data_IF_188106400488
#
_entry.id   IF_188106400488
#
_cell.length_a   1.000
_cell.length_b   1.000
_cell.length_c   1.000
_cell.angle_alpha   90.00
_cell.angle_beta   90.00
_cell.angle_gamma   90.00
#
_symmetry.space_group_name_H-M   'P 1'
#
loop_
_entity.id
_entity.type
_entity.pdbx_description
1 polymer ?
#
# COMPACT_ATOMS: atom_id res chain seq x y z
N UNK A 1 20.18 -4.81 -20.66
CA UNK A 1 18.91 -4.90 -19.58
C UNK A 1 19.20 -4.58 -18.27
N UNK A 2 18.15 -3.56 -17.91
CA UNK A 2 18.33 -3.02 -16.49
C UNK A 2 18.24 -4.38 -15.19
N UNK A 3 18.96 -5.20 -14.69
CA UNK A 3 18.71 -6.09 -13.58
C UNK A 3 18.15 -5.45 -12.11
N UNK A 4 16.96 -6.13 -12.19
CA UNK A 4 16.59 -6.23 -10.57
C UNK A 4 17.76 -6.50 -9.41
N UNK A 5 17.17 -5.09 -8.44
CA UNK A 5 18.76 -5.41 -7.51
C UNK A 5 18.57 -6.57 -6.76
N UNK A 6 19.81 -6.94 -6.10
CA UNK A 6 20.06 -8.33 -5.44
C UNK A 6 18.93 -8.89 -4.38
N UNK A 7 18.25 -7.55 -3.84
CA UNK A 7 17.45 -8.19 -2.72
C UNK A 7 16.15 -8.61 -3.45
N UNK A 8 15.61 -8.27 -4.45
CA UNK A 8 14.39 -8.40 -5.08
C UNK A 8 14.59 -8.73 -6.26
N UNK A 9 15.48 -10.04 -6.99
CA UNK A 9 15.39 -10.10 -8.13
C UNK A 9 14.44 -10.57 -9.04
N UNK A 10 13.01 -10.91 -9.32
CA UNK A 10 12.24 -11.12 -9.12
C UNK A 10 10.70 -10.20 -8.75
N UNK A 11 11.18 -9.34 -7.89
CA UNK A 11 10.13 -8.43 -7.63
C UNK A 11 10.56 -6.75 -7.47
N UNK A 12 11.15 -6.88 -9.02
CA UNK A 12 10.79 -4.98 -9.25
C UNK A 12 10.66 -4.55 -10.16
N UNK A 13 10.48 -3.12 -10.35
CA UNK A 13 10.04 -2.59 -11.50
C UNK A 13 11.21 -1.36 -12.00
N UNK A 14 10.61 -0.63 -13.36
CA UNK A 14 11.26 0.32 -13.41
C UNK A 14 10.86 1.85 -12.98
N UNK A 15 11.17 2.58 -12.42
CA UNK A 15 11.00 3.66 -11.88
C UNK A 15 11.42 4.58 -13.08
N UNK A 16 10.43 5.28 -13.52
CA UNK A 16 10.39 6.34 -14.45
C UNK A 16 11.09 8.03 -14.07
N UNK A 17 10.75 8.02 -13.11
CA UNK A 17 11.29 9.36 -12.34
C UNK A 17 12.92 9.01 -12.00
N UNK A 18 13.36 8.20 -11.32
CA UNK A 18 14.52 7.66 -11.11
C UNK A 18 15.19 6.92 -12.62
N UNK A 19 14.82 6.36 -13.20
CA UNK A 19 15.32 6.15 -14.30
C UNK A 19 16.61 4.49 -13.77
N UNK A 20 15.79 4.05 -13.22
CA UNK A 20 16.16 2.46 -12.64
C UNK A 20 15.58 1.39 -11.47
N UNK A 21 15.50 0.58 -11.68
CA UNK A 21 15.19 -0.81 -11.25
C UNK A 21 14.57 -0.65 -9.78
N UNK A 22 13.43 -0.50 -9.53
CA UNK A 22 12.95 -0.18 -7.80
C UNK A 22 12.56 -1.43 -7.36
N UNK A 23 12.71 -2.15 -5.88
CA UNK A 23 12.13 -3.28 -5.42
C UNK A 23 10.68 -2.38 -4.90
N UNK A 24 9.45 -3.35 -5.20
CA UNK A 24 7.96 -3.12 -4.59
C UNK A 24 8.18 -3.06 -3.00
N UNK A 25 8.62 -3.79 -2.37
CA UNK A 25 9.22 -4.06 -1.12
C UNK A 25 9.78 -2.62 -0.20
N UNK A 26 10.45 -1.45 -1.16
CA UNK A 26 11.45 -0.95 -0.97
C UNK A 26 11.05 0.69 -1.44
N UNK A 27 9.51 0.98 -1.64
CA UNK A 27 8.76 2.20 -1.63
C UNK A 27 6.96 2.03 -1.11
N UNK A 28 6.85 3.70 -1.04
CA UNK A 28 5.37 2.92 0.14
C UNK A 28 4.63 2.64 -0.27
N UNK A 29 3.99 1.74 0.96
CA UNK A 29 3.71 -0.11 0.47
C UNK A 29 3.70 -1.05 1.93
N UNK A 30 3.02 -2.22 1.56
CA UNK A 30 3.25 -2.85 2.66
C UNK A 30 4.01 -4.43 2.05
N UNK A 31 4.51 -5.23 2.93
CA UNK A 31 5.25 -6.60 2.14
C UNK A 31 5.12 -7.46 3.77
N UNK A 32 5.80 -8.86 3.45
CA UNK A 32 5.80 -9.53 4.58
C UNK A 32 5.20 -9.57 6.22
N UNK A 33 5.09 -9.67 7.16
CA UNK A 33 5.04 -9.34 8.18
C UNK A 33 4.98 -8.07 8.80
N UNK A 34 3.34 -7.73 8.76
CA UNK A 34 3.24 -6.56 7.46
C UNK A 34 4.33 -5.17 7.91
N UNK A 35 5.26 -5.39 7.24
CA UNK A 35 5.95 -4.25 6.93
C UNK A 35 5.66 -3.20 5.90
N UNK A 36 5.13 -2.37 6.46
CA UNK A 36 5.03 -1.29 5.72
C UNK A 36 6.19 -0.08 5.52
N UNK A 37 6.17 1.34 4.41
CA UNK A 37 7.00 1.87 4.34
C UNK A 37 5.80 3.02 4.33
N UNK A 38 5.83 4.31 5.09
CA UNK A 38 4.89 5.49 4.43
C UNK A 38 5.17 6.35 3.70
N UNK A 39 4.34 7.24 3.42
CA UNK A 39 4.53 8.59 2.30
C UNK A 39 5.86 8.84 2.98
N UNK A 40 6.29 9.30 3.83
CA UNK A 40 7.31 9.62 5.01
C UNK A 40 8.73 9.09 4.81
N UNK A 41 8.16 8.37 3.93
CA UNK A 41 9.50 7.16 3.56
C UNK A 41 10.01 6.32 5.05
N UNK A 42 9.84 6.45 5.96
CA UNK A 42 9.97 5.64 7.41
C UNK A 42 9.23 4.27 6.88
N UNK A 43 10.21 3.39 7.46
CA UNK A 43 9.53 1.96 7.68
C UNK A 43 8.85 1.56 9.31
N UNK A 44 8.19 1.28 9.06
CA UNK A 44 7.43 0.60 10.25
C UNK A 44 6.90 -0.81 10.47
N UNK A 45 6.07 -1.31 11.29
CA UNK A 45 5.60 -2.27 11.52
C UNK A 45 4.38 -2.36 12.14
N UNK A 46 3.10 -3.10 11.25
CA UNK A 46 1.67 -2.80 11.79
C UNK A 46 1.09 -4.42 11.67
N UNK A 47 1.19 -5.33 12.94
CA UNK A 47 0.84 -6.51 12.79
C UNK A 47 -0.76 -6.51 12.50
N UNK A 48 -1.37 -5.76 13.41
CA UNK A 48 -3.36 -5.82 13.56
C UNK A 48 -3.24 -7.73 13.71
N UNK A 49 -4.46 -7.97 13.71
CA UNK A 49 -5.08 -9.23 13.71
C UNK A 49 -5.06 -10.44 12.68
N UNK A 50 -4.89 -11.62 12.86
CA UNK A 50 -5.71 -12.40 11.68
C UNK A 50 -6.81 -12.51 12.11
N UNK A 51 -7.42 -12.83 10.31
CA UNK A 51 -8.83 -13.25 9.75
C UNK A 51 -9.84 -11.71 10.18
N UNK A 52 -9.10 -10.67 10.07
CA UNK A 52 -9.44 -9.48 10.06
C UNK A 52 -8.99 -8.19 9.77
N UNK A 53 -10.27 -7.36 9.41
CA UNK A 53 -10.05 -6.04 8.03
C UNK A 53 -9.83 -4.87 8.92
N UNK A 54 -8.21 -4.28 8.58
CA UNK A 54 -8.12 -2.54 9.21
C UNK A 54 -7.80 -1.43 7.66
N UNK A 55 -8.27 -0.79 8.23
CA UNK A 55 -8.65 0.91 7.19
C UNK A 55 -6.94 1.19 7.09
N UNK A 56 -5.68 0.77 6.25
CA UNK A 56 -4.72 1.25 5.72
C UNK A 56 -4.59 2.87 5.05
N UNK A 57 -5.76 3.11 4.33
CA UNK A 57 -5.62 4.43 4.05
C UNK A 57 -7.16 4.68 3.75
N UNK A 58 -7.72 6.15 4.24
CA UNK A 58 -9.31 6.73 4.18
C UNK A 58 -8.78 8.22 4.02
N UNK A 59 -9.29 8.68 3.20
CA UNK A 59 -8.92 10.15 2.35
C UNK A 59 -10.90 10.41 2.33
N UNK A 60 -11.02 11.54 1.44
CA UNK A 60 -12.37 11.83 1.18
C UNK A 60 -12.84 11.08 -0.27
N UNK A 61 -11.86 10.72 -1.08
CA UNK A 61 -12.52 10.25 -2.21
C UNK A 61 -11.79 8.91 -2.46
N UNK A 62 -10.93 8.40 -1.46
CA UNK A 62 -10.38 7.17 -1.35
C UNK A 62 -10.46 6.58 -0.01
N UNK A 63 -10.44 5.21 -0.30
CA UNK A 63 -10.71 4.59 1.40
C UNK A 63 -10.01 2.87 0.85
N UNK A 64 -8.98 2.35 1.36
CA UNK A 64 -8.37 1.32 1.54
C UNK A 64 -8.44 0.46 2.58
N UNK A 65 -9.07 -0.61 2.63
CA UNK A 65 -8.74 -1.64 3.74
C UNK A 65 -8.06 -2.84 2.62
N UNK A 66 -7.53 -3.86 4.18
CA UNK A 66 -6.28 -4.69 3.97
C UNK A 66 -7.25 -5.79 4.59
N UNK A 67 -7.44 -6.81 3.95
CA UNK A 67 -7.64 -8.10 4.42
C UNK A 67 -6.33 -8.83 5.10
N UNK A 68 -6.23 -8.98 6.84
CA UNK A 68 -4.77 -9.58 7.44
C UNK A 68 -5.28 -11.14 7.74
N UNK A 69 -4.90 -12.14 7.00
CA UNK A 69 -4.55 -13.23 7.07
C UNK A 69 -4.15 -13.71 8.26
N UNK A 70 -3.71 -14.81 8.83
CA UNK A 70 -2.48 -15.22 9.88
C UNK A 70 -2.38 -16.43 10.12
N UNK A 71 -0.63 -16.63 10.79
CA UNK A 71 -0.68 -18.22 11.62
C UNK A 71 -0.51 -17.85 13.23
N UNK A 72 -1.03 -18.92 13.94
CA UNK A 72 -0.58 -18.87 15.05
C UNK A 72 0.91 -18.91 15.60
N UNK A 73 1.68 -17.79 16.14
CA UNK A 73 2.96 -18.16 17.19
C UNK A 73 3.58 -18.90 18.06
N UNK A 74 2.07 -19.83 18.36
CA UNK A 74 1.58 -20.49 20.10
C UNK A 74 2.63 -19.72 20.82
N UNK A 75 3.44 -20.41 21.31
CA UNK A 75 3.94 -19.91 22.82
C UNK A 75 5.47 -19.48 22.61
N UNK A 76 5.41 -18.95 21.00
CA UNK A 76 7.01 -18.38 20.64
C UNK A 76 6.81 -16.82 20.86
N UNK A 77 5.71 -16.66 20.11
CA UNK A 77 5.13 -14.73 21.03
C UNK A 77 4.10 -14.55 21.49
N UNK A 78 3.84 -13.43 21.62
CA UNK A 78 2.40 -13.07 22.38
C UNK A 78 1.52 -12.82 21.66
N UNK A 79 2.29 -12.76 20.43
CA UNK A 79 0.95 -12.61 18.60
C UNK A 79 0.82 -13.56 17.74
N UNK A 80 0.23 -13.10 17.13
CA UNK A 80 0.09 -14.08 15.98
C UNK A 80 1.07 -13.46 15.00
N UNK A 81 1.49 -13.94 13.71
CA UNK A 81 1.90 -13.30 12.30
C UNK A 81 1.27 -13.32 11.79
N UNK A 82 1.41 -12.29 10.64
CA UNK A 82 0.01 -11.99 9.77
C UNK A 82 0.50 -11.37 8.48
N UNK A 83 0.13 -11.13 7.72
CA UNK A 83 0.01 -10.99 6.17
C UNK A 83 -0.79 -10.67 5.59
N UNK A 84 -0.82 -9.61 4.50
CA UNK A 84 -1.68 -8.80 3.92
C UNK A 84 -2.76 -9.83 2.88
N UNK A 85 -3.34 -10.49 2.62
CA UNK A 85 -4.27 -11.31 1.68
C UNK A 85 -5.05 -10.99 0.54
N UNK A 86 -5.36 -9.86 0.85
CA UNK A 86 -6.26 -8.84 -0.04
C UNK A 86 -6.37 -6.98 0.57
N UNK A 87 -7.05 -6.35 -0.46
CA UNK A 87 -6.95 -5.20 -0.18
C UNK A 87 -8.66 -4.97 -0.99
N UNK A 88 -9.24 -4.17 -0.32
CA UNK A 88 -10.88 -3.01 -0.71
C UNK A 88 -10.35 -1.93 -1.48
N UNK A 89 -10.29 -1.61 -2.60
CA UNK A 89 -10.21 0.17 -2.61
C UNK A 89 -11.57 0.53 -3.16
N UNK A 90 -12.02 1.26 -1.89
CA UNK A 90 -13.05 2.28 -2.13
C UNK A 90 -13.08 3.54 -2.93
N UNK A 91 -13.57 3.99 -4.33
CA UNK A 91 -13.17 5.34 -4.75
C UNK A 91 -14.33 5.98 -5.27
N UNK A 92 -14.75 6.67 -5.39
CA UNK A 92 -15.76 8.30 -5.85
C UNK A 92 -16.63 7.99 -5.64
N UNK A 93 -16.82 7.37 -3.80
CA UNK A 93 -18.23 7.47 -3.17
C UNK A 93 -18.96 6.15 -3.69
N UNK A 94 -18.86 5.17 -4.45
CA UNK A 94 -19.62 4.00 -4.81
C UNK A 94 -19.04 3.03 -5.71
N UNK A 95 -17.68 3.09 -6.11
CA UNK A 95 -16.90 2.15 -6.47
C UNK A 95 -16.09 1.01 -5.71
N UNK A 96 -16.30 0.39 -5.46
CA UNK A 96 -15.31 -1.36 -5.05
C UNK A 96 -14.52 -2.06 -5.22
N UNK A 97 -13.16 -2.06 -5.66
CA UNK A 97 -12.09 -2.83 -6.50
C UNK A 97 -11.96 -3.79 -5.39
N UNK A 98 -11.71 -4.71 -5.57
CA UNK A 98 -11.17 -5.98 -4.65
C UNK A 98 -9.92 -6.52 -5.90
N UNK A 99 -8.86 -6.74 -5.05
CA UNK A 99 -7.42 -7.12 -5.24
C UNK A 99 -6.66 -8.28 -4.08
N UNK A 100 -6.96 -9.40 -4.28
CA UNK A 100 -5.88 -10.17 -3.19
C UNK A 100 -5.86 -11.32 -4.17
N UNK A 101 -4.95 -12.48 -2.81
CA UNK A 101 -4.12 -13.70 -3.66
C UNK A 101 -4.92 -14.97 -2.78
N UNK A 102 -5.48 -15.27 -3.77
CA UNK A 102 -6.40 -16.73 -4.07
C UNK A 102 -5.22 -17.92 -2.88
N UNK A 103 -5.76 -18.32 -1.59
CA UNK A 103 -5.89 -19.08 -0.47
C UNK A 103 -5.06 -20.40 -1.50
N UNK A 104 -3.86 -20.69 -1.67
CA UNK A 104 -3.23 -22.38 -2.13
C UNK A 104 -2.43 -23.05 -0.91
N UNK A 105 -2.39 -24.32 -1.06
CA UNK A 105 -1.86 -25.16 -0.90
C UNK A 105 -0.08 -25.19 -0.84
N UNK A 106 -0.03 -24.99 -2.16
CA UNK A 106 1.57 -25.07 -3.08
C UNK A 106 1.17 -23.83 -3.79
N UNK A 107 2.56 -23.67 -4.22
CA UNK A 107 2.68 -22.81 -4.61
C UNK A 107 3.52 -22.88 -6.19
N UNK A 108 3.31 -22.06 -6.96
CA UNK A 108 3.97 -22.40 -8.79
C UNK A 108 3.94 -21.46 -9.28
N UNK A 109 5.14 -20.80 -9.62
CA UNK A 109 5.40 -19.19 -10.20
C UNK A 109 4.62 -19.19 -11.47
N UNK A 110 4.15 -20.79 -12.11
CA UNK A 110 3.57 -20.02 -13.56
C UNK A 110 1.65 -20.06 -13.11
N UNK A 111 1.27 -20.69 -11.78
CA UNK A 111 -0.17 -20.59 -11.81
C UNK A 111 -0.64 -18.97 -11.24
N UNK A 112 -1.73 -18.55 -12.19
CA UNK A 112 -1.90 -17.02 -11.18
C UNK A 112 -2.93 -17.48 -10.11
N UNK A 113 -2.43 -16.48 -9.07
CA UNK A 113 -3.10 -16.28 -8.58
C UNK A 113 -3.80 -14.91 -7.68
N UNK A 114 -3.95 -14.10 -8.61
CA UNK A 114 -4.62 -12.67 -8.50
C UNK A 114 -6.33 -13.17 -8.89
N UNK A 115 -7.11 -12.04 -7.82
CA UNK A 115 -8.17 -12.21 -8.05
C UNK A 115 -8.46 -10.70 -7.71
N UNK A 116 -9.48 -10.60 -8.87
CA UNK A 116 -9.85 -9.18 -9.02
C UNK A 116 -11.35 -9.25 -9.12
N UNK A 117 -12.14 -7.87 -8.25
CA UNK A 117 -13.48 -8.00 -8.68
C UNK A 117 -13.70 -6.50 -8.86
N UNK A 118 -14.59 -5.73 -10.07
CA UNK A 118 -15.07 -4.19 -9.67
C UNK A 118 -16.31 -4.20 -9.80
N UNK A 119 -16.85 -3.52 -8.62
CA UNK A 119 -18.24 -3.53 -8.07
C UNK A 119 -18.72 -4.64 -8.36
N UNK A 120 -18.46 -6.10 -7.54
CA UNK A 120 -18.49 -7.20 -7.53
C UNK A 120 -18.98 -7.72 -9.02
N UNK A 121 -18.41 -7.68 -10.11
CA UNK A 121 -17.69 -8.46 -11.45
C UNK A 121 -16.47 -8.79 -11.34
N UNK A 122 -16.33 -10.03 -11.85
CA UNK A 122 -15.00 -10.49 -12.15
C UNK A 122 -14.07 -9.76 -13.04
N UNK A 123 -13.03 -9.40 -12.99
CA UNK A 123 -11.96 -8.75 -14.00
C UNK A 123 -11.31 -10.02 -14.48
N UNK A 124 -11.52 -10.18 -16.29
CA UNK A 124 -10.65 -11.43 -16.66
C UNK A 124 -9.69 -10.38 -17.49
N UNK A 125 -8.48 -9.99 -16.83
CA UNK A 125 -7.07 -10.11 -17.45
C UNK A 125 -7.17 -11.14 -18.07
N UNK A 126 -6.33 -10.23 -19.33
CA UNK A 126 -6.23 -11.24 -20.80
C UNK A 126 -4.53 -11.77 -19.99
N UNK A 127 -4.10 -12.80 -21.31
CA UNK A 127 -2.57 -13.69 -20.65
C UNK A 127 -1.43 -12.37 -21.18
N UNK A 128 -0.87 -12.49 -20.84
CA UNK A 128 0.51 -12.22 -21.49
C UNK A 128 1.09 -10.96 -20.45
N UNK A 129 2.13 -10.57 -20.47
CA UNK A 129 2.95 -9.15 -20.00
C UNK A 129 2.43 -8.25 -20.47
N UNK A 130 2.27 -6.70 -19.36
CA UNK A 130 1.38 -5.93 -20.15
C UNK A 130 0.02 -5.95 -20.38
N UNK A 131 -0.26 -7.19 -21.21
CA UNK A 131 -1.67 -7.07 -21.25
C UNK A 131 -2.73 -5.96 -20.29
N UNK A 132 -3.45 -5.56 -20.73
CA UNK A 132 -4.18 -4.67 -20.37
C UNK A 132 -5.34 -4.79 -20.32
N UNK A 133 -6.36 -4.98 -19.02
CA UNK A 133 -7.61 -4.45 -19.10
C UNK A 133 -8.18 -3.12 -18.80
N UNK A 134 -9.57 -2.88 -19.47
CA UNK A 134 -10.10 -1.18 -19.00
C UNK A 134 -10.86 -1.59 -18.71
N UNK A 135 -11.79 -0.57 -17.77
CA UNK A 135 -13.04 -0.53 -17.20
C UNK A 135 -13.88 0.23 -18.47
N UNK A 136 -15.22 -0.31 -18.65
CA UNK A 136 -16.05 0.28 -19.33
C UNK A 136 -17.15 1.30 -18.69
N UNK A 137 -17.14 0.41 -17.35
CA UNK A 137 -17.79 1.87 -16.25
C UNK A 137 -16.91 3.10 -15.68
N UNK A 138 -15.78 2.69 -15.41
CA UNK A 138 -14.66 3.93 -15.31
C UNK A 138 -13.59 3.68 -16.15
N UNK A 139 -13.79 4.83 -17.23
CA UNK A 139 -12.76 4.14 -18.26
C UNK A 139 -11.38 5.08 -17.16
N UNK A 140 -11.04 5.77 -16.63
CA UNK A 140 -9.90 5.87 -16.13
C UNK A 140 -8.92 4.73 -15.20
N UNK A 141 -10.01 3.75 -15.23
CA UNK A 141 -9.49 2.52 -14.40
C UNK A 141 -8.67 1.56 -15.14
N UNK A 142 -7.71 1.21 -14.62
CA UNK A 142 -7.19 0.12 -16.20
C UNK A 142 -6.31 -0.97 -15.30
N UNK A 143 -6.11 -2.01 -15.27
CA UNK A 143 -5.46 -3.18 -14.90
C UNK A 143 -4.34 -4.14 -16.11
N UNK A 144 -3.53 -4.13 -15.25
CA UNK A 144 -2.32 -4.40 -16.10
C UNK A 144 -1.17 -5.36 -15.58
N UNK A 145 -1.48 -6.77 -16.36
CA UNK A 145 -0.16 -7.52 -15.71
C UNK A 145 1.09 -6.65 -16.20
N UNK A 146 1.45 -7.29 -14.85
CA UNK A 146 3.36 -7.04 -14.45
C UNK A 146 4.38 -8.28 -14.78
N UNK A 147 3.46 -9.23 -14.49
CA UNK A 147 4.59 -10.17 -14.88
C UNK A 147 3.68 -11.79 -15.76
N UNK A 148 4.40 -12.91 -16.22
CA UNK A 148 3.60 -13.86 -16.45
C UNK A 148 1.96 -14.59 -15.45
N UNK A 149 2.41 -14.54 -14.50
CA UNK A 149 1.55 -14.58 -13.10
C UNK A 149 1.35 -13.83 -12.01
N UNK A 150 0.74 -13.60 -11.04
CA UNK A 150 1.22 -13.12 -9.71
C UNK A 150 1.19 -11.81 -9.65
N UNK A 151 1.17 -11.49 -10.69
CA UNK A 151 1.57 -9.82 -10.76
C UNK A 151 0.71 -8.75 -11.00
N UNK A 152 0.16 -7.20 -11.07
CA UNK A 152 -0.72 -6.61 -11.88
C UNK A 152 -0.27 -5.31 -11.18
N UNK A 153 -0.39 -4.50 -11.96
CA UNK A 153 -0.64 -2.71 -12.11
C UNK A 153 -2.21 -2.47 -12.20
N UNK A 154 -2.22 -2.06 -11.18
CA UNK A 154 -4.21 -1.50 -11.00
C UNK A 154 -3.96 0.23 -11.54
N UNK A 155 -3.89 1.36 -11.86
CA UNK A 155 -4.02 2.65 -12.00
C UNK A 155 -5.47 2.92 -12.44
N UNK A 156 -5.67 4.02 -11.46
CA UNK A 156 -7.31 4.87 -11.86
C UNK A 156 -6.13 6.52 -11.79
N UNK A 157 -6.30 6.78 -13.25
CA UNK A 157 -5.61 7.77 -13.91
C UNK A 157 -5.90 9.08 -12.90
N UNK A 158 -5.30 10.14 -12.71
CA UNK A 158 -5.02 11.07 -11.42
C UNK A 158 -5.11 11.03 -10.19
N UNK A 159 -5.41 9.55 -9.72
CA UNK A 159 -5.53 9.29 -8.26
C UNK A 159 -4.71 8.10 -7.44
N UNK A 160 -4.71 7.00 -8.38
CA UNK A 160 -3.26 6.31 -7.76
C UNK A 160 -3.05 4.94 -8.41
N UNK A 161 -1.66 4.82 -8.33
CA UNK A 161 -1.22 3.19 -8.76
C UNK A 161 -1.00 2.65 -7.60
N UNK A 162 -1.52 1.08 -7.72
CA UNK A 162 -1.14 0.15 -6.77
C UNK A 162 -0.94 -0.93 -7.60
N UNK A 163 0.75 -1.26 -6.91
CA UNK A 163 1.03 -2.35 -7.66
C UNK A 163 0.91 -3.81 -6.91
N UNK A 164 1.00 -4.92 -7.14
CA UNK A 164 0.47 -6.10 -6.41
C UNK A 164 1.25 -7.46 -6.69
N UNK A 165 1.97 -7.63 -6.08
CA UNK A 165 2.37 -9.35 -6.44
C UNK A 165 1.69 -10.15 -5.72
N UNK A 166 1.22 -11.05 -5.77
CA UNK A 166 0.90 -12.41 -4.83
C UNK A 166 2.61 -13.58 -5.02
N UNK A 167 2.69 -13.59 -3.69
CA UNK A 167 3.91 -14.40 -3.65
C UNK A 167 3.26 -15.47 -2.01
N UNK A 168 3.88 -16.23 -2.26
CA UNK A 168 3.95 -17.34 -1.17
C UNK A 168 4.61 -16.80 0.21
N UNK A 169 4.97 -17.37 1.32
CA UNK A 169 5.74 -17.87 2.44
C UNK A 169 6.64 -18.91 2.08
N UNK A 170 7.77 -18.38 2.04
CA UNK A 170 9.25 -19.43 1.05
C UNK A 170 9.38 -20.19 2.68
N UNK A 171 9.58 -21.38 2.73
CA UNK A 171 10.40 -22.32 3.85
C UNK A 171 11.41 -21.86 3.92
N UNK A 172 12.40 -20.99 2.95
CA UNK A 172 13.09 -20.22 4.03
C UNK A 172 12.86 -18.94 4.81
N UNK A 173 12.13 -18.19 4.43
CA UNK A 173 11.60 -17.22 4.98
C UNK A 173 11.01 -17.93 6.72
N UNK A 174 9.94 -19.02 6.59
CA UNK A 174 9.81 -19.58 7.70
C UNK A 174 10.26 -20.38 8.36
N UNK A 175 11.79 -20.65 7.96
CA UNK A 175 12.72 -21.18 8.88
C UNK A 175 13.53 -19.86 9.44
N UNK A 176 13.98 -18.89 8.95
CA UNK A 176 14.76 -17.63 9.93
C UNK A 176 13.82 -16.87 10.26
N UNK A 177 12.62 -16.85 10.13
CA UNK A 177 11.42 -16.02 11.10
C UNK A 177 10.63 -16.41 12.18
N UNK A 178 10.77 -18.62 12.03
CA UNK A 178 9.99 -19.18 12.46
C UNK A 178 8.87 -19.62 12.50
N UNK A 179 7.95 -18.76 11.24
CA UNK A 179 6.81 -19.15 11.73
C UNK A 179 5.94 -20.26 11.17
N UNK A 180 6.64 -21.48 11.03
CA UNK A 180 6.23 -22.40 11.36
C UNK A 180 5.60 -22.77 10.14
N UNK A 181 5.28 -22.52 8.95
CA UNK A 181 4.37 -22.76 7.82
C UNK A 181 4.66 -24.25 7.32
N UNK A 182 3.83 -24.93 7.27
CA UNK A 182 3.62 -26.45 7.00
C UNK A 182 2.78 -26.53 5.53
N UNK A 183 2.77 -27.61 4.96
CA UNK A 183 2.27 -28.01 3.30
C UNK A 183 0.83 -28.02 3.59
N UNK A 184 0.12 -27.76 4.43
CA UNK A 184 -1.46 -27.18 4.39
C UNK A 184 -2.07 -26.04 3.68
N UNK A 185 -1.26 -24.58 3.82
CA UNK A 185 -1.07 -23.30 3.11
C UNK A 185 -0.26 -22.86 3.17
N UNK A 186 0.70 -22.38 1.72
CA UNK A 186 1.69 -21.17 2.05
C UNK A 186 1.73 -20.12 2.21
N UNK A 187 0.27 -19.86 2.78
CA UNK A 187 -0.01 -18.46 2.90
C UNK A 187 0.26 -17.19 2.16
N UNK A 188 -0.45 -17.36 1.16
CA UNK A 188 0.14 -16.67 -0.04
C UNK A 188 -1.18 -15.00 0.17
N UNK A 189 0.00 -14.40 -0.41
CA UNK A 189 -0.53 -12.90 0.42
C UNK A 189 -0.01 -11.78 -0.59
N UNK A 190 -0.14 -10.39 -0.22
CA UNK A 190 0.78 -9.69 -1.45
C UNK A 190 1.76 -9.12 -0.72
N UNK A 191 3.15 -8.40 -1.94
CA UNK A 191 3.31 -7.55 -1.77
C UNK A 191 2.79 -5.98 -2.66
N UNK A 192 2.37 -5.12 -1.71
CA UNK A 192 1.98 -3.75 -2.48
C UNK A 192 2.83 -2.65 -2.11
N UNK A 193 2.78 -2.34 -3.52
CA UNK A 193 3.57 -1.05 -3.57
C UNK A 193 1.96 0.22 -4.13
N UNK A 194 2.27 1.37 -3.27
CA UNK A 194 1.15 2.55 -3.26
C UNK A 194 2.00 3.64 -3.80
N UNK A 195 1.27 4.45 -4.93
CA UNK A 195 1.25 5.67 -5.25
C UNK A 195 -0.03 6.26 -5.26
N UNK A 196 -0.05 7.36 -4.72
CA UNK A 196 -1.23 8.77 -4.56
C UNK A 196 -1.09 9.99 -5.14
N UNK A 197 -1.79 9.82 -5.92
CA UNK A 197 -1.75 11.37 -6.88
C UNK A 197 -2.02 12.93 -6.25
N UNK A 198 -3.55 12.14 -5.48
CA UNK A 198 -4.08 13.01 -5.00
C UNK A 198 -5.07 12.89 -3.83
N UNK A 199 -4.29 12.98 -2.54
CA UNK A 199 -4.25 12.63 -1.30
C UNK A 199 -4.74 13.96 -0.83
N UNK A 200 -6.10 14.11 0.48
CA UNK A 200 -5.99 15.26 0.79
C UNK A 200 -4.93 15.48 1.99
N UNK A 201 -4.86 16.60 2.97
CA UNK A 201 -4.45 17.06 4.18
C UNK A 201 -4.63 16.54 5.33
N UNK A 202 -6.20 15.54 4.73
CA UNK A 202 -6.85 15.34 6.32
C UNK A 202 -6.48 13.84 5.80
N UNK A 203 -6.02 13.15 5.11
CA UNK A 203 -5.84 11.83 4.82
C UNK A 203 -5.03 11.21 5.75
N UNK A 204 -5.69 9.80 6.42
CA UNK A 204 -5.61 9.08 7.44
C UNK A 204 -5.66 7.64 7.04
N UNK A 205 -5.72 6.42 8.34
CA UNK A 205 -5.35 5.47 8.43
C UNK A 205 -3.51 4.97 8.77
N UNK A 206 -3.54 3.63 8.17
CA UNK A 206 -2.27 2.69 9.41
C UNK A 206 -1.43 3.69 7.61
N UNK A 207 -1.36 3.64 6.89
CA UNK A 207 -0.08 4.47 6.46
C UNK A 207 -0.44 5.29 5.46
N UNK A 208 -1.98 5.52 5.38
CA UNK A 208 -2.02 7.46 4.48
C UNK A 208 -2.36 8.02 5.85
N UNK A 209 -2.27 8.04 7.34
CA UNK A 209 -1.80 9.31 7.99
C UNK A 209 -0.12 9.54 7.55
N UNK A 210 0.57 8.57 7.42
CA UNK A 210 2.17 9.30 7.28
C UNK A 210 2.34 10.34 5.87
N UNK A 211 1.11 10.38 4.83
CA UNK A 211 1.31 11.19 3.70
C UNK A 211 1.07 12.51 3.86
N UNK A 212 1.11 12.90 5.78
CA UNK A 212 0.44 14.28 5.87
C UNK A 212 1.34 15.34 6.30
N UNK A 213 1.76 16.12 5.81
CA UNK A 213 2.87 17.01 6.17
C UNK A 213 2.98 17.56 7.23
N UNK A 214 2.01 17.01 8.18
CA UNK A 214 2.30 17.45 9.86
C UNK A 214 2.27 16.23 10.73
N UNK A 215 2.39 15.17 10.13
CA UNK A 215 2.15 13.87 10.54
C UNK A 215 3.60 13.87 11.28
N UNK A 216 3.61 13.46 12.92
CA UNK A 216 4.47 13.25 13.42
C UNK A 216 4.50 11.58 13.77
N UNK A 217 5.99 10.92 13.63
CA UNK A 217 6.16 9.44 13.96
C UNK A 217 5.49 9.40 15.47
N UNK A 218 4.66 8.12 15.28
CA UNK A 218 4.54 7.90 17.19
C UNK A 218 5.23 6.87 17.28
N UNK A 219 6.06 6.24 16.79
CA UNK A 219 6.91 5.09 17.10
C UNK A 219 8.49 5.46 16.64
N UNK A 220 9.09 4.22 17.78
CA UNK A 220 10.71 5.01 18.04
C UNK A 220 10.72 4.57 16.13
N UNK A 221 11.34 5.68 15.31
CA UNK A 221 11.90 5.05 14.03
C UNK A 221 13.71 4.26 13.82
N UNK A 222 13.70 4.53 15.25
CA UNK A 222 15.66 3.84 15.85
C UNK A 222 15.58 2.37 16.22
N UNK A 223 14.28 2.11 16.35
CA UNK A 223 14.05 1.09 16.56
C UNK A 223 14.27 -0.56 15.56
N UNK A 224 14.66 -1.25 16.21
CA UNK A 224 14.78 -2.18 14.97
C UNK A 224 13.75 -2.96 14.48
N UNK A 225 12.88 -2.68 15.35
CA UNK A 225 11.30 -2.70 14.43
C UNK A 225 10.15 -1.55 14.87
N UNK A 226 10.20 -0.75 14.22
CA UNK A 226 9.62 0.25 14.78
C UNK A 226 8.24 0.28 14.52
N UNK A 227 7.47 -0.22 15.33
CA UNK A 227 6.26 -0.62 15.48
C UNK A 227 4.52 0.28 15.66
N UNK A 228 3.86 0.47 14.51
CA UNK A 228 2.54 1.12 15.02
C UNK A 228 1.67 0.90 15.77
N UNK A 229 1.47 0.96 16.97
CA UNK A 229 -0.22 0.84 17.29
C UNK A 229 -1.21 1.52 17.30
N UNK A 230 -2.40 1.12 18.31
CA UNK A 230 -3.39 2.23 17.91
C UNK A 230 -4.11 1.11 16.92
N UNK A 231 -4.55 -0.31 17.06
CA UNK A 231 -5.04 -0.79 16.19
C UNK A 231 -6.71 -1.26 16.12
N UNK A 232 -7.11 -0.69 17.46
CA UNK A 232 -8.69 -0.12 17.27
C UNK A 232 -9.27 0.90 16.33
N UNK A 233 -8.24 1.48 16.31
CA UNK A 233 -8.55 2.39 15.20
C UNK A 233 -8.95 2.18 14.29
N UNK A 234 -8.00 1.41 13.54
CA UNK A 234 -8.22 1.00 12.16
C UNK A 234 -8.95 0.28 11.71
N UNK A 235 -8.91 -1.16 13.24
CA UNK A 235 -10.52 -1.77 12.70
C UNK A 235 -11.36 -1.36 12.04
N UNK A 236 -11.82 -2.41 10.86
CA UNK A 236 -13.13 -2.18 10.08
C UNK A 236 -14.04 -3.54 10.38
N UNK A 237 -15.53 -3.13 10.22
CA UNK A 237 -16.51 -4.22 10.14
C UNK A 237 -16.29 -5.70 8.91
N UNK A 238 -15.46 -4.91 7.90
CA UNK A 238 -15.62 -6.06 6.82
C UNK A 238 -14.42 -4.98 5.75
N UNK A 239 -14.07 -6.01 4.80
CA UNK A 239 -13.37 -5.30 4.12
C UNK A 239 -13.66 -4.25 2.61
N UNK A 240 -15.14 -4.27 2.68
CA UNK A 240 -15.40 -3.56 2.25
C UNK A 240 -16.37 -1.90 2.94
N UNK A 241 -16.12 -2.18 4.17
CA UNK A 241 -16.22 -1.11 5.12
C UNK A 241 -15.97 0.01 5.24
N UNK A 242 -16.30 1.28 5.14
CA UNK A 242 -15.58 2.24 5.42
C UNK A 242 -15.44 3.26 7.06
N UNK A 243 -15.61 2.32 7.84
CA UNK A 243 -16.44 2.44 9.25
C UNK A 243 -15.04 2.44 10.29
N UNK A 244 -13.73 2.34 10.50
CA UNK A 244 -12.85 2.28 11.25
C UNK A 244 -12.80 3.81 12.08
N UNK A 245 -12.07 4.13 13.53
CA UNK A 245 -12.62 5.09 14.10
C UNK A 245 -11.71 6.05 13.20
N UNK A 246 -11.10 6.12 12.35
CA UNK A 246 -9.99 7.43 11.62
C UNK A 246 -10.66 7.97 9.87
N UNK A 247 -11.99 7.17 9.74
CA UNK A 247 -12.27 7.52 8.26
C UNK A 247 -12.74 8.72 7.72
N UNK A 248 -12.69 8.69 7.07
CA UNK A 248 -12.69 10.39 6.42
C UNK A 248 -13.27 10.25 4.81
N UNK A 249 -13.36 9.09 4.31
CA UNK A 249 -14.34 8.56 3.48
C UNK A 249 -15.60 9.30 3.26
N UNK A 250 -16.43 9.78 2.13
CA UNK A 250 -17.55 10.04 2.07
C UNK A 250 -17.67 11.61 1.73
N UNK A 251 -18.97 11.95 1.25
CA UNK A 251 -19.57 12.90 1.13
C UNK A 251 -19.79 14.04 1.96
N UNK A 252 -19.61 13.53 3.76
CA UNK A 252 -20.00 14.27 4.59
C UNK A 252 -18.37 15.01 5.38
N UNK A 253 -17.46 14.67 5.07
CA UNK A 253 -16.23 15.60 5.50
C UNK A 253 -16.15 16.49 4.85
N UNK A 254 -17.10 17.38 4.95
CA UNK A 254 -16.99 18.80 4.16
C UNK A 254 -16.51 19.28 5.70
N UNK A 255 -14.96 19.58 5.54
CA UNK A 255 -14.36 20.73 6.75
C UNK A 255 -15.01 21.80 6.35
N UNK A 256 -15.95 22.73 7.32
CA UNK A 256 -16.47 24.14 7.56
C UNK A 256 -14.87 24.84 8.02
N UNK A 257 -14.59 25.33 7.32
CA UNK A 257 -13.08 25.88 7.52
C UNK A 257 -12.82 27.21 6.73
N UNK A 258 -13.71 28.09 7.10
CA UNK A 258 -13.64 29.35 6.50
C UNK A 258 -12.36 29.62 6.26
N UNK A 259 -12.70 30.24 4.93
CA UNK A 259 -11.23 31.01 4.45
C UNK A 259 -10.39 31.99 5.11
N UNK A 260 -8.71 31.90 5.17
CA UNK A 260 -8.77 33.33 4.82
C UNK A 260 -7.35 33.41 3.66
N UNK A 261 -7.33 34.44 2.87
CA UNK A 261 -5.95 34.62 1.75
C UNK A 261 -4.80 35.03 2.41
N UNK A 262 -4.06 34.29 1.43
CA UNK A 262 -3.35 35.61 0.88
C UNK A 262 -3.04 35.22 -0.80
N UNK A 263 -2.98 36.10 -1.35
CA UNK A 263 -2.43 36.55 -2.63
C UNK A 263 -0.47 36.64 -2.27
N UNK A 264 0.14 35.64 -3.03
CA UNK A 264 1.42 35.88 -3.29
C UNK A 264 1.80 36.45 -5.08
N UNK A 265 1.58 37.18 -5.01
CA UNK A 265 2.15 37.44 -6.73
C UNK A 265 3.12 36.29 -7.41
N UNK A 266 3.38 36.22 -8.75
CA UNK A 266 4.54 36.05 -9.23
C UNK A 266 5.73 36.51 -8.98
N UNK A 267 6.52 35.82 -8.49
CA UNK A 267 7.85 36.42 -8.11
C UNK A 267 8.90 35.75 -9.69
N UNK A 268 8.97 36.34 -10.77
CA UNK A 268 10.02 35.99 -11.94
C UNK A 268 11.63 35.95 -10.86
N UNK A 269 12.61 35.26 -11.21
CA UNK A 269 13.95 34.88 -10.52
C UNK A 269 14.38 36.09 -11.86
N UNK A 270 15.02 37.43 -11.87
CA UNK A 270 16.09 37.75 -12.32
C UNK A 270 17.57 37.57 -11.52
N UNK A 271 18.31 36.86 -11.87
CA UNK A 271 20.01 36.79 -11.37
C UNK A 271 20.31 38.31 -11.76
N UNK A 272 21.01 38.56 -10.36
CA UNK A 272 22.07 39.62 -10.18
C UNK A 272 22.94 39.18 -8.88
N UNK A 273 24.20 39.43 -9.23
CA UNK A 273 25.16 39.35 -8.11
C UNK A 273 25.59 40.66 -7.49
N UNK A 274 25.41 40.51 -6.04
CA UNK A 274 26.65 41.53 -5.09
C UNK A 274 26.40 40.89 -3.97
N UNK A 275 27.12 40.59 -2.79
CA UNK A 275 26.97 39.92 -1.32
C UNK A 275 27.25 40.90 -0.45
N UNK A 276 27.16 40.13 0.70
CA UNK A 276 27.85 40.25 2.11
C UNK A 276 27.54 39.43 2.75
N UNK A 277 28.73 38.65 3.02
CA UNK A 277 27.93 37.19 4.31
C UNK A 277 27.14 37.45 5.97
N UNK A 278 26.77 37.27 6.74
CA UNK A 278 26.60 36.85 7.89
C UNK A 278 27.03 35.88 8.35
N UNK A 279 27.75 35.58 10.00
CA UNK A 279 27.90 35.07 10.34
C UNK A 279 26.97 34.23 11.45
N UNK A 280 27.23 33.19 11.42
CA UNK A 280 25.96 32.49 12.52
C UNK A 280 27.07 31.96 13.63
N UNK A 281 26.29 32.46 14.74
CA UNK A 281 27.48 32.54 16.35
C UNK A 281 26.73 31.37 16.93
N UNK A 282 26.71 30.55 17.59
CA UNK A 282 26.57 29.30 18.32
C UNK A 282 24.80 29.13 18.92
#
# INVERSE_FOLDING_TARGET
MMDCPANCPQSCYVDCNLCKPVCVCSVPGACGDPRFIGGDGNAFFFHGRRDADFCIVSDRDLHINAHFIGKSSGNKSSRDFTWIQAIAVLFDGQHKLYLGARKTATWDDDVDRMELTIDGKPVHLPEGVDATWTSTAVPSLSITRTKAANGVLVVLDGKFKIRANAVPITEEESRVHNYGVTSDDCLAHLDLAFKFDTLTGDVHGVVGQTYRSDYVNHFDVKASMPTMGGESNFTTSSIFAADCAVARFGPGHHDGGAAVMSELAGVSCASGMSGQGVVCKK
#
